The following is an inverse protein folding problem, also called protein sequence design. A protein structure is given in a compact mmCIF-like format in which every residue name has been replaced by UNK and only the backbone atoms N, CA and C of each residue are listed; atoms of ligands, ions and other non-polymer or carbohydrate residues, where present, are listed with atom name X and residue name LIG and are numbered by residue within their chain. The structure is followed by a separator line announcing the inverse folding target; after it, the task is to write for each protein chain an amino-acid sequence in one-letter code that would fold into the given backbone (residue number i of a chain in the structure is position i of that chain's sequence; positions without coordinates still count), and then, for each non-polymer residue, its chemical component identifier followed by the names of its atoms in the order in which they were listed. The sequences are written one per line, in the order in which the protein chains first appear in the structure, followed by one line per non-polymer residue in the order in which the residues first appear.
data_IF_447919158695
#
_entry.id   IF_447919158695
#
_cell.length_a   1.000
_cell.length_b   1.000
_cell.length_c   1.000
_cell.angle_alpha   90.00
_cell.angle_beta   90.00
_cell.angle_gamma   90.00
#
_symmetry.space_group_name_H-M   'P 1'
#
loop_
_entity.id
_entity.type
_entity.pdbx_description
1 polymer ?
#
# COMPACT_ATOMS: atom_id res chain seq x y z
N UNK A 1 -7.07 6.85 1.45
CA UNK A 1 -8.17 5.98 1.11
C UNK A 1 -7.22 4.71 1.96
N UNK A 2 -6.42 3.99 1.85
CA UNK A 2 -5.99 3.27 2.48
C UNK A 2 -5.24 3.64 4.33
N UNK A 3 -6.42 3.67 4.82
CA UNK A 3 -5.33 4.03 6.82
C UNK A 3 -4.55 3.46 6.98
N UNK A 4 -5.01 2.32 7.23
CA UNK A 4 -4.21 1.09 7.58
C UNK A 4 -2.49 0.75 6.77
N UNK A 5 -2.70 1.10 5.83
CA UNK A 5 -1.83 0.92 4.80
C UNK A 5 -0.65 2.11 4.73
N UNK A 6 -1.16 3.54 4.78
CA UNK A 6 -0.81 4.88 5.40
C UNK A 6 0.09 4.30 6.36
N UNK A 7 -0.76 4.08 7.78
CA UNK A 7 -0.02 3.58 8.98
C UNK A 7 1.18 3.19 9.30
N UNK A 8 1.08 1.60 8.23
CA UNK A 8 2.42 0.88 8.56
C UNK A 8 3.04 1.25 7.58
N UNK A 9 3.21 2.03 6.86
CA UNK A 9 4.17 3.04 6.32
C UNK A 9 4.85 4.10 6.75
N UNK A 10 4.08 4.27 7.44
CA UNK A 10 4.56 5.76 8.45
C UNK A 10 5.52 5.03 9.72
N UNK A 11 4.98 3.83 10.25
CA UNK A 11 5.88 2.94 11.23
C UNK A 11 7.08 2.50 10.59
N UNK A 12 6.96 2.07 9.31
CA UNK A 12 8.35 1.54 8.72
C UNK A 12 9.42 2.88 8.29
N UNK A 13 8.68 3.66 7.96
CA UNK A 13 9.70 4.70 7.93
C UNK A 13 9.81 5.01 6.65
N UNK A 14 8.77 4.16 5.29
CA UNK A 14 8.99 3.86 4.14
C UNK A 14 7.88 5.26 3.87
N UNK A 15 7.89 5.93 2.19
CA UNK A 15 6.88 6.78 1.64
C UNK A 15 6.88 6.17 0.40
N UNK A 16 6.01 6.92 -0.36
CA UNK A 16 5.87 6.67 -1.85
C UNK A 16 7.04 5.89 -2.72
N UNK A 17 7.73 7.05 -2.20
CA UNK A 17 8.95 6.65 -3.63
C UNK A 17 9.70 5.69 -3.34
N UNK A 18 10.02 5.22 -2.06
CA UNK A 18 10.71 3.69 -1.66
C UNK A 18 9.88 2.86 -1.80
N UNK A 19 8.41 3.12 -1.37
CA UNK A 19 7.88 1.76 -1.62
C UNK A 19 7.89 1.23 -3.15
N UNK A 20 7.14 2.75 -4.10
CA UNK A 20 7.53 2.14 -5.65
C UNK A 20 8.90 1.74 -6.23
N UNK A 21 9.75 1.80 -5.18
CA UNK A 21 10.90 1.38 -5.78
C UNK A 21 11.68 0.03 -5.09
N UNK A 22 10.63 -0.50 -4.16
CA UNK A 22 10.92 -2.06 -3.58
C UNK A 22 10.05 -3.04 -4.09
N UNK A 23 8.61 -2.21 -5.09
CA UNK A 23 7.69 -3.77 -5.29
C UNK A 23 7.71 -3.10 -6.84
N UNK A 24 8.85 -2.62 -7.40
CA UNK A 24 9.73 -2.42 -8.72
C UNK A 24 8.03 -2.16 -9.73
N UNK A 25 7.57 -0.72 -9.04
CA UNK A 25 6.46 0.02 -9.21
C UNK A 25 6.57 1.43 -9.85
N UNK A 26 6.33 1.96 -11.16
CA UNK A 26 6.43 3.26 -11.47
C UNK A 26 5.49 4.00 -10.34
N UNK A 27 6.21 5.32 -10.04
CA UNK A 27 5.64 6.18 -8.59
C UNK A 27 4.08 6.64 -8.96
N UNK A 28 3.76 7.18 -10.32
CA UNK A 28 2.76 7.64 -10.50
C UNK A 28 1.68 6.37 -10.81
N UNK A 29 1.97 4.76 -10.90
CA UNK A 29 1.15 4.00 -11.18
C UNK A 29 0.58 3.69 -9.69
N UNK A 30 1.69 3.60 -8.34
CA UNK A 30 1.35 3.66 -6.93
C UNK A 30 0.26 4.86 -6.80
N UNK A 31 0.98 6.05 -6.74
CA UNK A 31 0.06 6.99 -6.70
C UNK A 31 -1.58 6.87 -7.03
N UNK A 32 -1.55 6.32 -8.05
CA UNK A 32 -3.06 6.38 -8.47
C UNK A 32 -3.38 4.81 -8.12
N UNK A 33 -3.40 3.88 -7.53
CA UNK A 33 -3.57 3.01 -6.57
C UNK A 33 -4.18 3.34 -5.38
N UNK A 34 -3.45 3.90 -4.73
CA UNK A 34 -3.34 4.52 -3.42
C UNK A 34 -4.52 5.43 -3.07
N UNK A 35 -4.61 6.15 -4.26
CA UNK A 35 -5.67 6.96 -4.11
C UNK A 35 -7.16 7.10 -4.32
N UNK A 36 -7.16 5.30 -4.89
CA UNK A 36 -8.25 4.72 -5.16
C UNK A 36 -8.94 4.66 -6.69
N UNK A 37 -8.10 5.50 -7.41
CA UNK A 37 -8.43 5.31 -9.38
C UNK A 37 -8.07 3.86 -10.09
N UNK A 38 -7.56 3.08 -9.14
CA UNK A 38 -7.18 1.59 -9.88
C UNK A 38 -6.73 1.05 -8.74
N UNK A 39 -7.41 -0.59 -9.04
CA UNK A 39 -7.24 -1.37 -7.98
C UNK A 39 -5.95 -2.33 -7.64
N UNK A 40 -5.33 -2.58 -6.44
CA UNK A 40 -4.42 -3.45 -6.04
C UNK A 40 -4.83 -4.46 -6.63
N UNK A 41 -3.55 -5.12 -7.46
CA UNK A 41 -3.47 -6.70 -7.37
C UNK A 41 -3.65 -7.83 -6.54
N UNK A 42 -3.95 -8.69 -6.01
CA UNK A 42 -3.73 -9.83 -5.38
C UNK A 42 -1.97 -10.02 -4.66
N UNK A 43 -1.68 -9.89 -6.13
CA UNK A 43 0.52 -10.10 -6.26
C UNK A 43 1.17 -8.32 -5.77
N UNK A 44 0.30 -7.80 -6.26
CA UNK A 44 0.98 -6.37 -5.50
C UNK A 44 0.28 -6.50 -4.26
N UNK A 45 -0.58 -6.72 -3.99
CA UNK A 45 -0.79 -6.52 -2.31
C UNK A 45 0.11 -7.20 -1.11
N UNK A 46 0.22 -8.23 -1.83
CA UNK A 46 1.34 -9.21 -1.28
C UNK A 46 2.99 -8.48 -1.23
N UNK A 47 2.99 -8.27 -2.54
CA UNK A 47 4.49 -7.29 -2.71
C UNK A 47 4.73 -6.09 -1.87
N UNK A 48 3.51 -5.31 -1.29
CA UNK A 48 3.93 -4.35 -0.73
C UNK A 48 3.61 -4.88 0.75
N UNK A 49 2.88 -5.65 1.47
CA UNK A 49 3.24 -6.20 2.55
C UNK A 49 4.32 -6.83 2.96
N UNK A 50 5.21 -7.53 2.19
CA UNK A 50 6.44 -7.79 2.16
C UNK A 50 7.54 -6.86 2.25
N UNK A 51 7.55 -6.09 1.35
CA UNK A 51 8.18 -4.49 1.43
C UNK A 51 8.12 -3.81 2.62
N UNK A 52 7.02 -3.77 3.40
CA UNK A 52 6.87 -3.08 4.68
C UNK A 52 7.26 -4.00 5.64
N UNK A 53 7.32 -5.38 5.96
CA UNK A 53 7.59 -6.21 6.66
C UNK A 53 6.71 -6.77 7.94
N UNK A 54 5.54 -6.37 7.76
CA UNK A 54 4.25 -6.34 8.39
C UNK A 54 3.58 -7.65 8.47
N UNK A 55 3.40 -8.38 9.84
CA UNK A 55 2.67 -9.29 9.98
C UNK A 55 0.68 -9.17 9.47
N UNK A 56 0.75 -8.03 9.12
CA UNK A 56 -0.91 -7.48 8.82
C UNK A 56 -1.78 -8.46 7.96
N UNK A 57 -2.98 -8.95 7.95
CA UNK A 57 -3.66 -9.58 7.75
C UNK A 57 -3.99 -8.55 6.46
N UNK A 58 -3.83 -9.49 4.57
CA UNK A 58 -3.76 -8.43 3.65
C UNK A 58 -5.04 -7.73 3.66
N UNK A 59 -6.56 -8.19 4.35
CA UNK A 59 -7.71 -8.03 3.92
C UNK A 59 -7.73 -6.99 5.12
N UNK A 60 -7.13 -6.80 6.29
CA UNK A 60 -6.43 -5.40 7.09
C UNK A 60 -5.89 -4.30 6.60
N UNK A 61 -5.03 -4.40 5.64
CA UNK A 61 -4.10 -3.73 5.75
C UNK A 61 -4.22 -2.67 3.79
N UNK A 62 -5.17 -3.47 3.80
CA UNK A 62 -5.97 -2.88 2.63
C UNK A 62 -7.05 -2.14 2.52
N UNK A 63 -7.88 -2.59 3.55
CA UNK A 63 -9.13 -2.10 4.36
C UNK A 63 -9.37 -0.43 3.83
N UNK A 64 -10.25 0.27 2.99
CA UNK A 64 -10.32 1.38 2.69
C UNK A 64 -11.28 1.79 3.42
N UNK A 65 -10.98 3.25 3.62
CA UNK A 65 -11.81 4.45 4.80
C UNK A 65 -13.04 4.14 4.06
N UNK A 66 -14.41 3.51 4.74
CA UNK A 66 -15.68 4.04 4.10
C UNK A 66 -16.14 4.97 4.86
N UNK A 67 -16.56 6.13 3.87
CA UNK A 67 -17.30 7.23 3.91
C UNK A 67 -18.95 6.79 4.14
N UNK A 68 -20.10 7.12 5.09
CA UNK A 68 -21.17 6.92 5.18
C UNK A 68 -21.73 8.63 5.35
#
# INVERSE_FOLDING_TARGET
MFPNLKAEMARAGINMIILAERIDMPYSTLVQKMSGRSEFTVGEAFSIRKALGVDVPIEVLFEQAVTV
#
